data_IF_275693624068
#
_entry.id   IF_275693624068
#
_cell.length_a   1.000
_cell.length_b   1.000
_cell.length_c   1.000
_cell.angle_alpha   90.00
_cell.angle_beta   90.00
_cell.angle_gamma   90.00
#
_symmetry.space_group_name_H-M   'P 1'
#
loop_
_entity.id
_entity.type
_entity.pdbx_description
1 polymer ?
#
# COMPACT_ATOMS: atom_id res chain seq x y z
N UNK A 1 0.05 -28.13 10.48
CA UNK A 1 -1.02 -29.19 9.98
C UNK A 1 -1.36 -28.89 8.40
N UNK A 2 -0.89 -30.11 7.70
CA UNK A 2 -1.40 -30.29 6.12
C UNK A 2 0.16 -30.78 5.73
N UNK A 3 0.18 -31.70 5.62
CA UNK A 3 1.51 -32.70 4.76
C UNK A 3 0.55 -33.58 4.48
N UNK A 4 0.27 -33.81 3.03
CA UNK A 4 0.10 -35.20 2.24
C UNK A 4 -0.57 -34.92 1.02
N UNK A 5 -0.01 -35.05 0.01
CA UNK A 5 0.48 -36.76 -0.74
C UNK A 5 -0.68 -36.89 -1.49
N UNK A 6 -1.01 -36.57 -2.74
CA UNK A 6 -1.71 -37.65 -3.57
C UNK A 6 -1.15 -37.61 -4.49
N UNK A 7 -0.50 -38.64 -5.27
CA UNK A 7 0.36 -39.09 -6.23
C UNK A 7 -0.55 -40.17 -6.92
N UNK A 8 -0.82 -39.68 -7.94
CA UNK A 8 -1.48 -41.10 -8.94
C UNK A 8 -0.66 -40.23 -10.69
N UNK A 9 0.43 -41.43 -10.57
CA UNK A 9 0.02 -42.44 -11.69
C UNK A 9 0.62 -41.75 -13.25
N UNK A 10 1.32 -40.73 -13.46
CA UNK A 10 1.57 -41.01 -15.08
C UNK A 10 3.02 -41.14 -15.08
N UNK A 11 3.45 -42.09 -15.98
CA UNK A 11 4.97 -42.23 -16.44
C UNK A 11 4.80 -41.27 -17.33
N UNK A 12 5.71 -40.05 -17.17
CA UNK A 12 6.36 -38.99 -17.58
C UNK A 12 7.31 -38.33 -16.92
N UNK A 13 8.42 -38.49 -17.64
CA UNK A 13 9.72 -37.84 -16.86
C UNK A 13 8.79 -36.02 -16.78
N UNK A 14 8.26 -36.13 -15.70
CA UNK A 14 8.48 -34.10 -15.18
C UNK A 14 9.94 -33.69 -14.79
N UNK A 15 10.15 -33.27 -14.89
CA UNK A 15 10.83 -32.08 -14.51
C UNK A 15 10.60 -31.54 -13.39
N UNK A 16 11.71 -32.36 -12.19
CA UNK A 16 10.94 -31.49 -11.01
C UNK A 16 11.41 -30.75 -10.42
N UNK A 17 11.14 -29.21 -10.91
CA UNK A 17 11.12 -27.69 -10.54
C UNK A 17 10.74 -27.67 -8.98
N UNK A 18 12.65 -28.13 -9.06
CA UNK A 18 12.32 -27.87 -6.95
C UNK A 18 12.14 -26.45 -6.79
N UNK A 19 10.70 -26.06 -6.76
CA UNK A 19 10.57 -24.95 -6.21
C UNK A 19 10.86 -24.77 -4.65
N UNK A 20 12.31 -24.25 -4.46
CA UNK A 20 12.36 -23.92 -3.01
C UNK A 20 11.46 -22.70 -2.77
N UNK A 21 10.90 -22.98 -1.76
CA UNK A 21 10.28 -22.12 -1.20
C UNK A 21 11.52 -21.33 -0.42
N UNK A 22 11.58 -19.57 -0.77
CA UNK A 22 12.06 -18.93 -0.47
C UNK A 22 11.33 -18.38 0.56
N UNK A 23 11.83 -18.41 2.03
CA UNK A 23 11.18 -17.97 3.20
C UNK A 23 11.79 -16.37 3.14
N UNK A 24 11.23 -15.77 2.62
CA UNK A 24 11.10 -13.73 2.35
C UNK A 24 10.90 -13.48 3.70
N UNK A 25 11.66 -12.83 4.21
CA UNK A 25 11.14 -11.94 5.89
C UNK A 25 9.31 -11.21 5.31
N UNK A 26 9.11 -11.34 6.44
CA UNK A 26 7.50 -10.85 6.59
C UNK A 26 7.40 -9.49 6.32
N UNK A 27 6.72 -9.25 5.75
CA UNK A 27 6.42 -7.77 5.40
C UNK A 27 4.96 -6.93 6.25
N UNK A 28 4.74 -5.75 6.00
CA UNK A 28 3.77 -5.15 6.75
C UNK A 28 3.18 -4.48 5.29
N UNK A 29 2.01 -4.65 4.91
CA UNK A 29 1.33 -4.17 3.47
C UNK A 29 -0.14 -3.23 4.32
N UNK A 30 0.37 -2.07 3.79
CA UNK A 30 -0.78 -0.85 4.15
C UNK A 30 -1.60 -0.63 3.03
N UNK A 31 -3.15 0.00 3.31
CA UNK A 31 -3.58 -0.04 1.61
C UNK A 31 -4.25 1.32 2.64
N UNK A 32 -3.92 2.96 1.32
CA UNK A 32 -5.11 4.28 1.62
C UNK A 32 -5.30 4.50 0.60
N UNK A 33 -6.27 5.35 0.86
CA UNK A 33 -7.35 5.80 -0.23
C UNK A 33 -7.64 7.35 0.55
N UNK A 34 -8.04 8.29 -0.06
CA UNK A 34 -9.44 9.05 0.11
C UNK A 34 -10.16 9.12 -0.33
N UNK A 35 -11.25 9.34 0.89
CA UNK A 35 -12.48 8.50 0.70
C UNK A 35 -13.52 9.94 -0.16
N UNK A 36 -14.08 9.12 -1.05
CA UNK A 36 -15.31 10.02 -1.84
C UNK A 36 -14.53 10.88 -3.17
N UNK A 37 -12.88 10.33 -3.78
CA UNK A 37 -12.61 11.18 -4.47
C UNK A 37 -13.11 11.56 -5.92
N UNK A 38 -13.98 10.69 -6.00
CA UNK A 38 -15.03 10.69 -7.72
C UNK A 38 -16.12 11.20 -7.25
N UNK A 39 -16.70 11.30 -6.06
CA UNK A 39 -17.60 12.75 -6.04
C UNK A 39 -17.21 13.85 -6.00
N UNK A 40 -15.84 14.24 -5.85
CA UNK A 40 -15.12 15.72 -5.75
C UNK A 40 -14.69 16.14 -6.91
N UNK A 41 -14.29 14.66 -7.89
CA UNK A 41 -13.96 14.97 -9.50
C UNK A 41 -15.45 15.47 -10.15
N UNK A 42 -16.41 14.59 -9.57
CA UNK A 42 -17.99 15.01 -10.31
C UNK A 42 -18.44 16.57 -10.08
N UNK A 43 -17.92 17.10 -8.91
CA UNK A 43 -18.12 18.68 -8.88
C UNK A 43 -17.50 19.74 -9.20
N UNK A 44 -15.93 18.82 -9.08
CA UNK A 44 -15.29 20.28 -9.87
C UNK A 44 -13.36 19.48 -9.93
N UNK A 45 -13.51 18.65 -11.32
CA UNK A 45 -12.07 18.52 -11.35
C UNK A 45 -11.01 18.92 -11.30
N UNK A 46 -10.83 20.19 -11.34
CA UNK A 46 -9.47 21.06 -11.59
C UNK A 46 -9.54 21.17 -9.88
N UNK A 47 -10.06 21.51 -9.06
CA UNK A 47 -9.77 21.42 -7.79
C UNK A 47 -9.95 20.07 -6.85
N UNK A 48 -10.54 18.81 -7.85
CA UNK A 48 -10.33 17.02 -7.05
C UNK A 48 -8.72 17.32 -7.49
N UNK A 49 -8.16 17.66 -8.05
CA UNK A 49 -6.46 17.83 -8.37
C UNK A 49 -5.65 18.19 -7.52
N UNK A 50 -5.82 19.01 -6.98
CA UNK A 50 -5.41 20.11 -6.21
C UNK A 50 -5.19 19.66 -4.88
N UNK A 51 -6.55 18.91 -4.70
CA UNK A 51 -6.74 18.15 -3.36
C UNK A 51 -6.10 16.90 -3.50
N UNK A 52 -6.01 15.75 -4.79
CA UNK A 52 -5.46 14.55 -4.58
C UNK A 52 -3.76 15.20 -4.38
N UNK A 53 -2.99 16.07 -5.12
CA UNK A 53 -1.59 16.16 -5.55
C UNK A 53 -1.26 16.87 -3.79
N UNK A 54 -1.97 17.11 -2.91
CA UNK A 54 -1.48 17.63 -1.77
C UNK A 54 -2.04 16.45 -0.76
N UNK A 55 -2.78 15.69 -1.16
CA UNK A 55 -2.41 13.83 -0.38
C UNK A 55 -1.46 13.45 -0.51
N UNK A 56 -1.03 13.04 -2.20
CA UNK A 56 -0.48 12.64 -2.17
C UNK A 56 1.02 13.40 -1.94
N UNK A 57 1.34 14.16 -1.09
CA UNK A 57 2.20 15.05 -0.94
C UNK A 57 2.49 14.76 0.30
N UNK A 58 0.90 14.55 1.21
CA UNK A 58 1.14 13.61 2.46
C UNK A 58 1.50 12.87 2.65
N UNK A 59 1.02 11.72 1.61
CA UNK A 59 1.27 10.08 1.69
C UNK A 59 3.18 10.15 1.56
N UNK A 60 3.53 10.88 0.53
CA UNK A 60 4.97 10.92 0.39
C UNK A 60 5.99 11.22 1.14
N UNK A 61 5.66 12.36 1.65
CA UNK A 61 6.13 13.08 2.70
C UNK A 61 6.19 11.96 4.65
N UNK A 62 5.21 11.57 4.73
CA UNK A 62 5.40 10.94 5.68
C UNK A 62 5.64 9.19 5.66
N UNK A 63 5.68 8.71 4.73
CA UNK A 63 6.62 7.46 4.06
C UNK A 63 7.94 8.05 4.46
N UNK A 64 8.17 8.84 4.03
CA UNK A 64 10.11 9.22 4.14
C UNK A 64 9.98 9.64 5.48
N UNK A 65 9.15 10.11 6.50
CA UNK A 65 9.47 10.21 7.79
C UNK A 65 10.07 8.37 8.36
N UNK A 66 8.77 7.56 8.33
CA UNK A 66 8.37 6.50 8.40
C UNK A 66 9.30 5.25 7.72
N UNK A 67 10.16 6.06 7.03
CA UNK A 67 10.85 4.68 6.06
C UNK A 67 10.21 3.71 5.47
N UNK A 68 8.99 3.79 5.13
CA UNK A 68 7.69 3.38 4.54
C UNK A 68 8.56 3.10 2.88
N UNK A 69 7.98 2.64 1.89
CA UNK A 69 8.29 1.99 0.80
C UNK A 69 6.72 1.98 0.24
N UNK A 70 6.84 2.93 -1.39
CA UNK A 70 5.72 3.00 -2.03
C UNK A 70 5.78 2.10 -3.07
N UNK A 71 4.95 1.10 -3.05
CA UNK A 71 5.18 -0.12 -4.26
C UNK A 71 4.11 -0.02 -5.55
N UNK A 72 3.07 1.27 -5.35
CA UNK A 72 2.06 1.63 -6.33
C UNK A 72 1.45 2.99 -5.66
N UNK A 73 1.03 3.85 -6.89
CA UNK A 73 0.07 4.49 -7.09
C UNK A 73 -0.84 4.45 -8.14
N UNK A 74 -2.15 4.93 -7.87
CA UNK A 74 -3.03 5.07 -8.86
C UNK A 74 -4.20 5.78 -8.11
N UNK A 75 -4.69 7.02 -8.68
CA UNK A 75 -5.60 8.12 -8.20
C UNK A 75 -5.71 8.45 -7.06
N UNK A 76 -4.65 8.29 -6.21
CA UNK A 76 -4.73 8.22 -4.52
C UNK A 76 -4.99 7.53 -3.72
N UNK A 77 -5.30 6.30 -4.68
CA UNK A 77 -4.89 4.91 -4.27
C UNK A 77 -4.06 3.92 -4.10
N UNK A 78 -3.32 3.72 -2.69
CA UNK A 78 -1.98 3.63 -2.15
C UNK A 78 -1.60 2.33 -1.64
N UNK A 79 -0.63 1.38 -2.47
CA UNK A 79 -0.40 0.35 -1.56
C UNK A 79 1.36 0.96 -0.75
N UNK A 80 1.28 0.40 0.16
CA UNK A 80 2.96 0.60 0.47
C UNK A 80 3.25 -0.46 1.83
N UNK A 81 4.71 -0.50 1.95
CA UNK A 81 5.43 -1.61 2.51
C UNK A 81 6.34 -1.36 3.55
N UNK A 82 6.03 -1.89 4.64
CA UNK A 82 7.31 -1.83 5.62
C UNK A 82 7.78 -2.84 6.11
N UNK A 83 8.65 -3.31 6.66
CA UNK A 83 9.77 -3.98 7.05
C UNK A 83 9.16 -4.38 8.42
N UNK A 84 8.95 -3.65 9.02
CA UNK A 84 8.12 -3.66 10.52
C UNK A 84 6.47 -3.46 10.58
N UNK A 85 5.74 -4.02 11.09
CA UNK A 85 4.60 -3.63 11.74
C UNK A 85 4.13 -2.52 12.80
N UNK A 86 4.89 -2.13 13.41
CA UNK A 86 5.04 -0.61 14.32
C UNK A 86 5.15 0.14 13.71
N UNK A 87 5.80 0.51 12.26
CA UNK A 87 6.41 1.69 11.94
C UNK A 87 5.31 1.62 10.84
N UNK A 88 4.56 0.48 10.20
CA UNK A 88 3.29 1.07 9.77
C UNK A 88 2.13 0.89 10.67
N UNK A 89 2.16 0.90 11.63
CA UNK A 89 0.61 1.45 12.43
C UNK A 89 1.24 3.19 12.76
N UNK A 90 2.18 3.35 13.37
CA UNK A 90 2.90 4.79 13.53
C UNK A 90 3.07 5.27 12.04
N UNK A 91 3.37 5.12 10.53
CA UNK A 91 2.95 5.46 9.41
C UNK A 91 1.51 5.83 9.58
N UNK A 92 0.56 5.36 9.76
CA UNK A 92 -0.80 5.01 9.60
C UNK A 92 -1.86 6.40 10.65
N UNK A 93 -1.10 6.34 11.92
CA UNK A 93 -1.66 7.45 12.55
C UNK A 93 -1.13 8.99 11.97
N UNK A 94 0.62 9.09 12.18
CA UNK A 94 0.88 9.97 11.29
C UNK A 94 0.26 10.69 10.20
N UNK A 95 -0.13 9.91 9.46
CA UNK A 95 -0.31 10.32 7.73
C UNK A 95 -1.95 11.15 8.10
N UNK A 96 -2.96 10.18 9.21
CA UNK A 96 -3.87 10.96 9.32
C UNK A 96 -3.99 11.94 10.38
N UNK A 97 -2.98 12.52 11.25
CA UNK A 97 -2.56 13.54 11.84
C UNK A 97 -2.32 14.82 10.66
N UNK A 98 -1.26 14.35 9.96
CA UNK A 98 -0.96 15.31 8.81
C UNK A 98 -2.42 15.98 8.23
N UNK A 99 -2.72 14.69 7.46
CA UNK A 99 -4.45 14.98 6.52
C UNK A 99 -5.14 16.05 7.32
N UNK A 100 -5.51 15.88 8.99
CA UNK A 100 -6.16 16.91 9.20
C UNK A 100 -5.84 18.47 9.58
N UNK A 101 -4.54 18.61 9.67
CA UNK A 101 -3.62 19.78 9.77
C UNK A 101 -3.27 20.32 8.13
N UNK A 102 -3.62 19.58 7.56
CA UNK A 102 -4.03 20.57 5.99
C UNK A 102 -4.67 21.80 5.87
N UNK A 103 -5.38 21.81 6.68
CA UNK A 103 -6.54 22.72 6.72
C UNK A 103 -6.22 24.55 6.83
N UNK A 104 -3.89 24.69 7.25
CA UNK A 104 -3.98 25.74 7.13
C UNK A 104 -3.21 26.78 5.72
N UNK A 105 -3.24 25.79 4.87
CA UNK A 105 -2.63 26.58 3.81
C UNK A 105 -3.81 26.56 2.23
N UNK A 106 -4.73 26.98 2.53
CA UNK A 106 -5.83 27.42 1.79
C UNK A 106 -6.99 28.54 2.59
N UNK A 107 -6.09 29.62 2.36
CA UNK A 107 -6.65 31.04 2.71
C UNK A 107 -6.18 31.78 2.04
#
# INVERSE_FOLDING_TARGET
VGAAALASNASGIIPQVHFRTLQLPPVAVVFCSMERYSEMVAVSRDLSYDVLSVYNDCVRRSLLACCGYECQEQEGHFMVAFSEAGAALEWCLMLQELVMEVRGLVM
#
